data_IF_653761340277
#
_entry.id   IF_653761340277
#
_cell.length_a   1.000
_cell.length_b   1.000
_cell.length_c   1.000
_cell.angle_alpha   90.00
_cell.angle_beta   90.00
_cell.angle_gamma   90.00
#
_symmetry.space_group_name_H-M   'P 1'
#
loop_
_entity.id
_entity.type
_entity.pdbx_description
1 polymer ?
#
# COMPACT_ATOMS: atom_id res chain seq x y z
N UNK A 1 16.66 56.49 -43.41
CA UNK A 1 17.15 56.10 -41.76
C UNK A 1 15.89 55.61 -40.77
N UNK A 2 16.20 54.11 -41.55
CA UNK A 2 15.26 53.14 -40.86
C UNK A 2 16.47 52.54 -39.78
N UNK A 3 15.28 51.00 -39.10
CA UNK A 3 14.48 51.38 -38.18
C UNK A 3 14.50 50.70 -36.83
N UNK A 4 15.49 51.61 -35.98
CA UNK A 4 15.61 51.07 -35.07
C UNK A 4 14.77 50.80 -33.15
N UNK A 5 14.16 52.15 -33.90
CA UNK A 5 12.15 52.60 -33.03
C UNK A 5 11.92 50.72 -33.10
N UNK A 6 11.33 50.30 -33.80
CA UNK A 6 10.76 49.00 -34.15
C UNK A 6 11.44 47.92 -33.92
N UNK A 7 12.79 47.72 -33.90
CA UNK A 7 13.57 46.66 -33.45
C UNK A 7 13.25 46.88 -31.36
N UNK A 8 13.40 47.99 -31.02
CA UNK A 8 13.38 48.20 -29.60
C UNK A 8 11.89 48.07 -28.50
N UNK A 9 10.82 47.71 -29.74
CA UNK A 9 9.61 48.07 -29.48
C UNK A 9 8.89 46.86 -29.30
N UNK A 10 9.30 46.05 -30.77
CA UNK A 10 9.40 44.33 -30.52
C UNK A 10 9.70 43.62 -29.46
N UNK A 11 11.55 43.90 -29.11
CA UNK A 11 11.78 43.65 -28.12
C UNK A 11 11.76 43.53 -26.69
N UNK A 12 10.95 44.77 -26.34
CA UNK A 12 10.18 45.44 -25.13
C UNK A 12 9.01 44.35 -25.36
N UNK A 13 8.22 43.91 -26.37
CA UNK A 13 6.96 43.42 -26.58
C UNK A 13 7.59 41.88 -26.18
N UNK A 14 8.24 41.47 -26.80
CA UNK A 14 9.08 39.81 -26.57
C UNK A 14 8.78 39.69 -24.73
N UNK A 15 10.12 41.08 -23.99
CA UNK A 15 10.65 40.85 -22.56
C UNK A 15 8.80 40.46 -22.12
N UNK A 16 7.87 41.43 -22.27
CA UNK A 16 7.18 41.77 -21.79
C UNK A 16 5.96 40.23 -21.82
N UNK A 17 5.83 40.06 -22.63
CA UNK A 17 5.53 38.52 -23.01
C UNK A 17 6.01 37.26 -22.45
N UNK A 18 7.77 37.51 -22.77
CA UNK A 18 8.29 36.05 -21.96
C UNK A 18 7.94 36.46 -20.62
N UNK A 19 7.74 37.45 -19.69
CA UNK A 19 7.41 37.28 -18.37
C UNK A 19 6.82 37.36 -17.83
N UNK A 20 5.45 37.77 -19.05
CA UNK A 20 4.15 37.19 -18.10
C UNK A 20 3.87 35.13 -18.05
N UNK A 21 4.91 34.79 -19.53
CA UNK A 21 4.54 33.55 -19.54
C UNK A 21 5.59 32.90 -18.47
N UNK A 22 6.70 33.33 -17.79
CA UNK A 22 7.22 32.70 -16.72
C UNK A 22 6.01 33.05 -15.85
N UNK A 23 5.32 34.20 -15.56
CA UNK A 23 4.74 34.14 -14.70
C UNK A 23 3.71 32.50 -14.19
N UNK A 24 3.12 32.50 -15.36
CA UNK A 24 2.01 31.48 -16.12
C UNK A 24 2.70 30.27 -15.79
N UNK A 25 4.10 30.04 -16.13
CA UNK A 25 4.81 28.53 -15.47
C UNK A 25 4.86 28.77 -14.49
N UNK A 26 5.11 29.63 -13.58
CA UNK A 26 5.16 29.25 -11.86
C UNK A 26 3.95 28.91 -11.60
N UNK A 27 2.82 29.69 -11.86
CA UNK A 27 1.44 29.39 -11.33
C UNK A 27 1.22 27.71 -11.32
N UNK A 28 1.51 27.49 -12.82
CA UNK A 28 0.89 25.93 -13.19
C UNK A 28 1.86 24.91 -12.29
N UNK A 29 3.06 25.31 -12.31
CA UNK A 29 4.07 24.26 -11.37
C UNK A 29 3.78 24.31 -9.94
N UNK A 30 2.92 25.27 -9.83
CA UNK A 30 2.73 25.38 -8.16
C UNK A 30 1.81 24.76 -7.59
N UNK A 31 0.44 24.67 -8.57
CA UNK A 31 -0.48 23.60 -8.97
C UNK A 31 0.12 22.10 -9.45
N UNK A 32 1.14 22.05 -9.85
CA UNK A 32 1.37 20.53 -10.14
C UNK A 32 1.82 20.04 -8.38
N UNK A 33 3.06 20.73 -8.15
CA UNK A 33 3.43 20.45 -6.46
C UNK A 33 2.63 20.03 -5.88
N UNK A 34 1.39 20.86 -6.07
CA UNK A 34 0.70 20.43 -4.64
C UNK A 34 0.04 19.31 -5.01
N UNK A 35 -0.36 19.22 -6.15
CA UNK A 35 -1.37 17.58 -6.55
C UNK A 35 -0.52 16.41 -6.48
N UNK A 36 0.82 16.27 -6.85
CA UNK A 36 2.05 15.65 -6.80
C UNK A 36 1.74 15.36 -5.74
N UNK A 37 2.29 16.26 -4.05
CA UNK A 37 2.54 16.01 -3.17
C UNK A 37 1.55 15.00 -2.72
N UNK A 38 -0.02 15.41 -3.22
CA UNK A 38 -1.16 14.45 -2.41
C UNK A 38 -1.41 13.06 -3.02
N UNK A 39 -0.86 12.95 -4.82
CA UNK A 39 -0.66 11.73 -4.81
C UNK A 39 0.58 10.77 -4.33
N UNK A 40 1.46 11.18 -3.86
CA UNK A 40 3.03 10.85 -3.13
C UNK A 40 2.09 10.17 -2.19
N UNK A 41 1.57 10.95 -1.07
CA UNK A 41 1.22 10.63 0.10
C UNK A 41 -0.18 9.27 0.08
N UNK A 42 -0.92 10.05 -0.75
CA UNK A 42 -2.13 8.92 -1.04
C UNK A 42 -0.97 7.36 -1.36
N UNK A 43 -0.30 7.11 -2.33
CA UNK A 43 0.66 6.20 -2.83
C UNK A 43 1.44 5.82 -1.26
N UNK A 44 1.95 6.37 -0.57
CA UNK A 44 2.31 6.12 0.77
C UNK A 44 1.15 5.17 1.84
N UNK A 45 -0.36 5.56 1.51
CA UNK A 45 -0.94 5.64 2.23
C UNK A 45 -1.26 4.03 2.02
N UNK A 46 -1.84 3.45 0.53
CA UNK A 46 -1.70 2.68 -0.02
C UNK A 46 -0.88 1.27 0.18
N UNK A 47 0.33 1.89 0.12
CA UNK A 47 1.46 0.62 0.78
C UNK A 47 1.13 0.11 1.97
N UNK A 48 1.32 1.20 2.82
CA UNK A 48 0.60 1.26 4.49
C UNK A 48 -0.41 0.30 4.98
N UNK A 49 -1.49 0.15 3.73
CA UNK A 49 -2.81 -0.32 3.56
C UNK A 49 -2.49 -1.81 2.96
N UNK A 50 -1.61 -1.98 2.10
CA UNK A 50 -1.61 -3.42 1.22
C UNK A 50 -0.73 -3.82 2.28
N UNK A 51 -0.07 -3.62 2.69
CA UNK A 51 0.99 -4.21 3.68
C UNK A 51 0.16 -4.54 5.06
N UNK A 52 -0.34 -3.42 5.61
CA UNK A 52 -1.11 -3.79 7.31
C UNK A 52 -2.28 -4.29 6.94
N UNK A 53 -3.10 -4.60 5.84
CA UNK A 53 -4.16 -5.04 5.64
C UNK A 53 -4.10 -6.47 5.94
N UNK A 54 -3.06 -7.48 5.47
CA UNK A 54 -2.69 -8.81 6.19
C UNK A 54 -2.23 -9.36 7.53
N UNK A 55 -1.59 -8.07 7.84
CA UNK A 55 -1.61 -7.97 9.64
C UNK A 55 -3.00 -8.08 10.02
N UNK A 56 -3.99 -6.91 9.96
CA UNK A 56 -5.24 -6.46 10.53
C UNK A 56 -5.96 -8.27 10.53
N UNK A 57 -5.73 -8.95 9.22
CA UNK A 57 -6.64 -10.19 9.04
C UNK A 57 -5.80 -10.99 9.85
N UNK A 58 -4.46 -11.30 9.65
CA UNK A 58 -4.10 -12.43 10.74
C UNK A 58 -4.88 -12.07 12.20
N UNK A 59 -4.53 -11.08 13.06
CA UNK A 59 -4.78 -11.17 14.17
C UNK A 59 -6.82 -10.94 14.79
N UNK A 60 -7.08 -10.59 13.46
CA UNK A 60 -9.03 -10.16 13.90
C UNK A 60 -9.43 -11.34 13.62
N UNK A 61 -9.21 -12.17 11.87
CA UNK A 61 -9.86 -12.56 11.66
C UNK A 61 -9.33 -14.80 11.91
N UNK A 62 -8.06 -14.53 11.51
CA UNK A 62 -7.22 -16.15 11.46
C UNK A 62 -6.82 -16.45 13.04
N UNK A 63 -5.89 -15.42 13.95
CA UNK A 63 -6.16 -15.82 15.46
C UNK A 63 -7.34 -16.47 16.34
N UNK A 64 -8.31 -15.94 16.35
CA UNK A 64 -9.76 -16.42 16.91
C UNK A 64 -10.23 -17.81 16.62
N UNK A 65 -9.68 -18.33 14.93
CA UNK A 65 -9.91 -19.53 14.43
C UNK A 65 -8.79 -20.46 14.64
N UNK A 66 -7.84 -20.09 15.39
CA UNK A 66 -6.14 -20.64 15.74
C UNK A 66 -6.47 -21.62 17.07
N UNK A 67 -7.64 -20.30 17.77
CA UNK A 67 -7.70 -20.15 19.75
C UNK A 67 -9.07 -21.39 19.14
N UNK A 68 -9.92 -20.85 18.65
CA UNK A 68 -11.26 -22.21 18.69
C UNK A 68 -10.82 -23.69 18.22
N UNK A 69 -9.85 -23.59 17.43
CA UNK A 69 -9.13 -24.49 16.28
C UNK A 69 -8.26 -25.67 17.22
N UNK A 70 -7.51 -25.10 17.72
CA UNK A 70 -6.38 -25.42 18.69
C UNK A 70 -7.12 -25.75 20.13
N UNK A 71 -7.60 -25.16 20.53
CA UNK A 71 -8.94 -25.75 21.88
C UNK A 71 -9.23 -26.67 21.40
N UNK A 72 -10.18 -26.29 20.26
CA UNK A 72 -11.31 -27.64 19.34
C UNK A 72 -10.20 -29.34 19.76
N UNK A 73 -8.81 -29.28 19.11
CA UNK A 73 -7.62 -30.11 18.40
C UNK A 73 -7.21 -30.55 19.76
N UNK A 74 -6.79 -29.94 21.08
CA UNK A 74 -6.67 -30.46 22.45
C UNK A 74 -7.57 -31.18 22.76
N UNK A 75 -9.07 -30.76 22.64
CA UNK A 75 -10.56 -31.35 23.09
C UNK A 75 -10.23 -32.61 22.60
N UNK A 76 -10.45 -32.33 21.07
CA UNK A 76 -10.28 -33.68 20.03
C UNK A 76 -9.08 -35.21 20.02
N UNK A 77 -7.61 -34.47 20.59
CA UNK A 77 -7.04 -35.29 20.94
C UNK A 77 -6.73 -36.12 22.52
N UNK A 78 -7.60 -35.30 23.36
CA UNK A 78 -8.27 -35.64 24.36
C UNK A 78 -9.49 -36.95 24.21
N UNK A 79 -10.25 -36.18 23.68
CA UNK A 79 -11.49 -37.52 23.69
C UNK A 79 -11.07 -39.11 22.31
N UNK A 80 -9.75 -38.67 21.73
CA UNK A 80 -9.65 -39.94 21.08
C UNK A 80 -8.64 -40.68 22.51
N UNK A 81 -7.73 -39.87 22.78
CA UNK A 81 -6.74 -40.71 23.87
C UNK A 81 -8.14 -41.36 24.94
N UNK A 82 -9.34 -41.14 25.13
CA UNK A 82 -10.27 -41.46 25.95
C UNK A 82 -10.80 -42.97 25.32
N UNK A 83 -10.77 -43.10 24.08
CA UNK A 83 -11.39 -44.14 23.39
C UNK A 83 -10.78 -45.43 23.75
N UNK A 84 -11.41 -46.47 24.32
CA UNK A 84 -10.14 -47.39 24.39
C UNK A 84 -10.23 -47.98 23.19
N UNK A 85 -8.44 -48.63 22.95
CA UNK A 85 -8.45 -49.18 21.84
C UNK A 85 -7.22 -48.54 20.93
N UNK A 86 -7.68 -47.32 20.76
CA UNK A 86 -7.46 -46.40 19.47
C UNK A 86 -5.79 -45.65 19.47
N UNK A 87 -5.47 -46.01 20.73
CA UNK A 87 -3.52 -45.98 20.76
C UNK A 87 -2.88 -47.44 20.68
N UNK A 88 -3.65 -48.33 20.55
CA UNK A 88 -3.18 -49.82 19.90
C UNK A 88 -3.40 -49.98 18.28
N UNK A 89 -4.37 -48.74 17.83
CA UNK A 89 -4.61 -48.90 16.60
C UNK A 89 -3.87 -48.40 15.59
N UNK A 90 -2.95 -46.68 16.12
CA UNK A 90 -2.04 -46.07 15.67
C UNK A 90 -0.62 -46.67 16.17
N UNK A 91 -0.25 -47.63 16.92
CA UNK A 91 0.91 -48.08 17.11
C UNK A 91 0.89 -49.45 16.23
N UNK A 92 -0.24 -50.27 16.17
CA UNK A 92 -0.44 -51.08 14.72
C UNK A 92 -0.29 -51.07 13.51
N UNK A 93 -0.83 -50.08 13.24
CA UNK A 93 -0.59 -48.96 11.86
C UNK A 93 0.59 -48.45 11.51
N UNK A 94 0.94 -47.26 12.67
CA UNK A 94 2.44 -46.79 12.65
C UNK A 94 3.70 -47.55 12.61
N UNK A 95 3.30 -48.35 12.44
CA UNK A 95 4.62 -49.88 13.21
C UNK A 95 5.80 -50.17 11.75
N UNK A 96 4.92 -49.92 10.42
CA UNK A 96 5.65 -50.16 8.97
C UNK A 96 6.47 -48.74 8.92
N UNK A 97 7.68 -48.02 9.02
CA UNK A 97 8.47 -47.40 9.02
C UNK A 97 8.97 -46.64 9.67
#
# INVERSE_FOLDING_TARGET
>A
MLPDYDAHEQLRTLMLENQRLLTENNQLMRKLYKRTMVLFWWRIASFLILIGAPFVLYFYVVEPYFDKLGSSFETFQQGLQEVPGWKQFYQAIGGDE
#
